data_IF_377127403082
#
_entry.id   IF_377127403082
#
_cell.length_a   1.000
_cell.length_b   1.000
_cell.length_c   1.000
_cell.angle_alpha   90.00
_cell.angle_beta   90.00
_cell.angle_gamma   90.00
#
_symmetry.space_group_name_H-M   'P 1'
#
loop_
_entity.id
_entity.type
_entity.pdbx_description
1 polymer ?
#
# COMPACT_ATOMS: atom_id res chain seq x y z
N UNK A 1 -18.77 27.57 -15.41
CA UNK A 1 -19.15 26.22 -15.04
C UNK A 1 -19.05 26.00 -13.56
N UNK A 2 -17.54 25.68 -13.77
CA UNK A 2 -16.22 25.37 -12.76
C UNK A 2 -16.52 26.42 -11.26
N UNK A 3 -16.79 27.30 -11.60
CA UNK A 3 -17.04 28.44 -10.74
C UNK A 3 -18.20 28.30 -9.43
N UNK A 4 -19.43 27.80 -10.16
CA UNK A 4 -20.51 27.77 -8.93
C UNK A 4 -20.83 26.07 -8.15
N UNK A 5 -19.94 25.30 -8.71
CA UNK A 5 -19.49 24.02 -8.02
C UNK A 5 -18.56 23.99 -7.09
N UNK A 6 -17.25 24.52 -7.39
CA UNK A 6 -16.61 24.61 -6.43
C UNK A 6 -15.94 25.87 -5.45
N UNK A 7 -17.17 26.72 -4.83
CA UNK A 7 -16.95 27.74 -4.29
C UNK A 7 -15.34 28.05 -3.31
N UNK A 8 -14.94 26.41 -3.00
CA UNK A 8 -13.80 26.95 -2.15
C UNK A 8 -12.37 27.62 -3.29
N UNK A 9 -12.58 27.27 -4.68
CA UNK A 9 -11.66 27.72 -5.63
C UNK A 9 -12.02 29.24 -5.79
N UNK A 10 -12.81 30.18 -5.44
CA UNK A 10 -13.00 31.42 -5.12
C UNK A 10 -12.63 32.20 -4.01
N UNK A 11 -12.41 30.98 -2.94
CA UNK A 11 -11.49 32.08 -1.34
C UNK A 11 -10.37 31.61 -1.76
N UNK A 12 -9.80 30.96 -2.85
CA UNK A 12 -7.96 30.05 -2.58
C UNK A 12 -7.24 31.80 -3.41
N UNK A 13 -6.55 32.07 -3.14
CA UNK A 13 -5.90 33.35 -3.61
C UNK A 13 -4.04 32.84 -3.42
N UNK A 14 -3.85 34.12 -3.97
CA UNK A 14 -2.09 33.84 -3.77
C UNK A 14 -1.33 34.10 -2.45
N UNK A 15 -1.96 34.33 -1.35
CA UNK A 15 -1.60 34.46 0.58
C UNK A 15 -2.54 33.01 0.76
N UNK A 16 -3.07 32.58 0.40
CA UNK A 16 -3.57 31.22 0.75
C UNK A 16 -2.73 29.63 0.66
N UNK A 17 -2.85 29.27 1.91
CA UNK A 17 -1.49 28.16 2.03
C UNK A 17 -2.50 27.23 1.89
N UNK A 18 -2.65 25.96 1.34
CA UNK A 18 -2.74 24.74 1.35
C UNK A 18 -2.06 23.61 1.80
N UNK A 19 -2.80 23.01 2.79
CA UNK A 19 -2.17 21.69 3.19
C UNK A 19 -3.18 20.46 2.88
N UNK A 20 -2.26 19.27 1.93
CA UNK A 20 -3.09 18.38 1.92
C UNK A 20 -1.92 17.32 2.66
N UNK A 21 -2.83 16.47 3.02
CA UNK A 21 -2.31 15.25 3.81
C UNK A 21 -3.59 13.75 3.03
N UNK A 22 -2.04 13.22 2.92
CA UNK A 22 -2.47 11.57 2.64
C UNK A 22 -3.38 11.76 1.13
N UNK A 23 -2.84 11.88 0.01
CA UNK A 23 -3.66 12.45 -1.41
C UNK A 23 -3.69 11.06 -1.79
N UNK A 24 -2.19 10.66 -2.13
CA UNK A 24 -2.04 9.29 -2.75
C UNK A 24 -3.14 8.13 -2.84
N UNK A 25 -4.30 8.33 -4.06
CA UNK A 25 -5.30 6.67 -3.31
C UNK A 25 -5.51 6.08 -4.57
N UNK A 26 -4.28 6.13 -5.52
CA UNK A 26 -3.99 5.53 -6.72
C UNK A 26 -2.73 5.52 -7.30
N UNK A 27 -2.06 4.47 -7.94
CA UNK A 27 -1.33 4.41 -8.83
C UNK A 27 -1.26 5.17 -9.96
N UNK A 28 -2.27 5.32 -10.54
CA UNK A 28 -2.87 6.00 -11.83
C UNK A 28 -2.43 7.68 -11.65
N UNK A 29 -1.40 8.09 -12.39
CA UNK A 29 -0.91 9.36 -11.90
C UNK A 29 -1.69 10.66 -13.03
N UNK A 30 -2.67 9.67 -13.97
CA UNK A 30 -3.68 11.04 -14.61
C UNK A 30 -4.90 10.68 -14.00
N UNK A 31 -5.07 10.02 -13.02
CA UNK A 31 -6.25 10.05 -12.55
C UNK A 31 -7.21 11.47 -12.14
N UNK A 32 -8.55 11.25 -12.37
CA UNK A 32 -9.30 12.36 -12.54
C UNK A 32 -9.71 13.27 -11.02
N UNK A 33 -9.58 12.14 -10.20
CA UNK A 33 -9.18 13.05 -8.64
C UNK A 33 -8.03 14.32 -8.55
N UNK A 34 -7.03 13.59 -8.98
CA UNK A 34 -5.80 13.94 -8.80
C UNK A 34 -5.72 15.12 -9.79
N UNK A 35 -6.40 15.37 -11.19
CA UNK A 35 -6.39 16.62 -11.82
C UNK A 35 -7.01 17.45 -11.33
N UNK A 36 -8.06 16.86 -10.50
CA UNK A 36 -9.40 17.84 -9.85
C UNK A 36 -7.90 18.86 -8.95
N UNK A 37 -7.63 18.26 -8.43
CA UNK A 37 -6.86 18.72 -6.84
C UNK A 37 -6.07 19.74 -7.70
N UNK A 38 -5.33 19.36 -8.61
CA UNK A 38 -4.49 20.24 -9.13
C UNK A 38 -5.40 21.64 -9.71
N UNK A 39 -6.41 22.04 -9.78
CA UNK A 39 -7.32 22.81 -10.27
C UNK A 39 -7.18 24.04 -8.65
N UNK A 40 -7.18 23.59 -7.45
CA UNK A 40 -6.74 24.25 -6.28
C UNK A 40 -5.37 24.58 -6.06
N UNK A 41 -4.60 23.14 -6.37
CA UNK A 41 -3.30 23.91 -6.47
C UNK A 41 -2.62 25.04 -6.95
N UNK A 42 -2.81 25.08 -7.71
CA UNK A 42 -2.52 25.86 -9.22
C UNK A 42 -2.80 27.94 -9.11
N UNK A 43 -4.46 27.61 -7.72
CA UNK A 43 -4.18 28.81 -7.52
C UNK A 43 -3.51 29.56 -6.49
N UNK A 44 -2.65 29.29 -6.19
CA UNK A 44 -1.42 29.54 -4.90
C UNK A 44 -0.18 29.03 -5.28
N UNK A 45 0.96 29.70 -4.62
CA UNK A 45 2.65 29.05 -4.51
C UNK A 45 2.56 28.02 -3.17
N UNK A 46 1.75 28.19 -2.00
CA UNK A 46 1.80 28.41 -0.90
C UNK A 46 1.09 27.11 -0.73
N UNK A 47 1.92 25.86 -0.62
CA UNK A 47 1.89 24.63 -0.27
C UNK A 47 2.36 23.59 0.49
N UNK A 48 1.72 23.01 1.20
CA UNK A 48 2.67 21.81 1.79
C UNK A 48 1.82 20.12 1.78
N UNK A 49 2.83 19.84 1.09
CA UNK A 49 1.91 18.18 0.88
C UNK A 49 2.56 16.94 1.81
N UNK A 50 2.04 16.38 2.72
CA UNK A 50 2.36 15.25 3.29
C UNK A 50 1.71 14.00 3.02
N UNK A 51 2.87 13.09 3.35
CA UNK A 51 2.51 11.80 2.75
C UNK A 51 3.51 10.71 3.70
N UNK A 52 2.49 9.86 4.51
CA UNK A 52 3.38 8.81 5.39
C UNK A 52 4.06 7.64 4.60
N UNK A 53 3.94 7.39 3.41
CA UNK A 53 4.32 6.56 2.21
C UNK A 53 4.12 7.00 1.26
N UNK A 54 5.84 7.88 0.68
CA UNK A 54 5.71 8.22 -0.47
C UNK A 54 5.44 7.22 -1.99
N UNK A 55 5.71 5.84 -1.95
CA UNK A 55 5.88 4.93 -2.63
C UNK A 55 4.61 4.10 -2.66
N UNK A 56 3.32 3.53 -3.17
CA UNK A 56 2.35 2.96 -3.63
C UNK A 56 3.14 1.90 -3.73
N UNK A 57 4.08 0.75 -4.91
CA UNK A 57 4.59 -0.12 -5.16
C UNK A 57 5.58 0.12 -5.94
N UNK A 58 6.01 1.27 -6.41
CA UNK A 58 7.33 1.47 -7.65
C UNK A 58 7.69 3.02 -7.33
N UNK A 59 9.31 3.52 -7.53
CA UNK A 59 9.35 4.69 -7.71
C UNK A 59 8.64 6.29 -8.74
N UNK A 60 8.28 5.90 -9.60
CA UNK A 60 7.05 6.21 -10.27
C UNK A 60 5.84 6.91 -9.66
N UNK A 61 5.20 6.12 -8.56
CA UNK A 61 4.61 6.67 -7.92
C UNK A 61 4.52 7.97 -7.44
N UNK A 62 5.89 8.10 -7.15
CA UNK A 62 6.55 9.51 -6.16
C UNK A 62 6.13 10.95 -7.27
N UNK A 63 5.91 10.46 -8.75
CA UNK A 63 5.76 11.48 -9.60
C UNK A 63 4.32 12.09 -9.49
N UNK A 64 3.49 11.28 -8.37
CA UNK A 64 2.56 11.95 -8.15
C UNK A 64 2.24 13.31 -7.41
N UNK A 65 3.02 13.01 -6.10
CA UNK A 65 3.73 14.06 -5.10
C UNK A 65 4.35 15.15 -5.73
N UNK A 66 5.65 15.04 -7.15
CA UNK A 66 5.88 16.09 -7.55
C UNK A 66 4.83 16.78 -8.41
N UNK A 67 3.61 15.92 -9.04
CA UNK A 67 3.16 16.86 -9.82
C UNK A 67 1.82 17.95 -9.09
N UNK A 68 1.94 17.40 -7.85
CA UNK A 68 1.07 17.82 -6.21
C UNK A 68 1.81 19.70 -6.70
N UNK A 69 3.22 19.26 -6.18
CA UNK A 69 4.10 20.26 -6.20
C UNK A 69 3.75 21.23 -7.31
N UNK A 70 4.06 20.92 -8.40
CA UNK A 70 4.31 21.44 -9.86
C UNK A 70 3.94 20.50 -10.40
N UNK A 71 2.47 20.29 -11.62
CA UNK A 71 1.82 19.82 -12.22
C UNK A 71 2.32 19.89 -13.96
N UNK A 72 2.83 21.39 -14.19
CA UNK A 72 3.57 21.48 -15.67
C UNK A 72 5.16 21.02 -15.75
N UNK A 73 5.53 21.31 -14.60
CA UNK A 73 6.95 20.69 -14.35
C UNK A 73 7.33 20.01 -14.75
N UNK A 74 6.78 18.52 -14.16
CA UNK A 74 6.68 17.40 -14.30
C UNK A 74 6.08 16.54 -15.43
N UNK A 75 4.84 16.98 -15.98
CA UNK A 75 4.14 16.53 -17.14
C UNK A 75 4.82 15.39 -18.25
N UNK A 76 4.34 14.35 -18.09
CA UNK A 76 5.20 13.59 -19.17
C UNK A 76 6.51 12.89 -18.42
N UNK A 77 7.67 13.07 -17.88
CA UNK A 77 8.52 12.85 -17.56
C UNK A 77 8.41 11.64 -16.50
N UNK A 78 9.58 10.66 -16.69
CA UNK A 78 9.89 9.78 -15.60
C UNK A 78 10.78 10.26 -14.35
N UNK A 79 10.41 9.95 -12.95
CA UNK A 79 10.92 9.87 -12.18
C UNK A 79 12.54 10.22 -12.64
N UNK A 80 13.23 11.33 -11.83
CA UNK A 80 14.91 11.36 -11.67
C UNK A 80 14.72 11.55 -10.39
N UNK A 81 16.18 11.36 -9.65
CA UNK A 81 16.34 11.77 -8.70
C UNK A 81 16.97 13.21 -8.31
N UNK A 82 17.42 13.73 -9.20
CA UNK A 82 17.35 14.92 -9.66
C UNK A 82 16.38 16.24 -8.92
N UNK A 83 15.35 15.48 -9.14
CA UNK A 83 14.24 16.05 -8.75
C UNK A 83 13.94 16.55 -7.30
N UNK A 84 14.68 15.42 -6.61
CA UNK A 84 14.73 15.16 -5.27
C UNK A 84 15.31 16.56 -4.55
N UNK A 85 16.55 17.29 -5.34
CA UNK A 85 16.95 18.50 -5.05
C UNK A 85 16.39 19.87 -5.46
N UNK A 86 15.52 19.84 -6.24
CA UNK A 86 15.09 20.69 -7.00
C UNK A 86 13.38 21.45 -6.42
N UNK A 87 13.14 20.15 -5.26
CA UNK A 87 12.06 20.76 -4.96
C UNK A 87 12.33 20.90 -3.40
N UNK A 88 10.97 21.46 -2.32
CA UNK A 88 11.67 21.43 -1.07
C UNK A 88 11.19 20.51 -0.71
N UNK A 89 12.07 18.75 -0.46
CA UNK A 89 11.28 17.21 -0.28
C UNK A 89 11.97 17.16 1.09
N UNK A 90 11.01 17.34 2.27
CA UNK A 90 11.79 16.69 3.44
C UNK A 90 11.18 15.11 3.53
N UNK A 91 11.85 14.31 3.81
CA UNK A 91 11.66 13.00 3.69
C UNK A 91 12.30 12.49 4.95
N UNK A 92 11.49 11.63 5.96
CA UNK A 92 11.83 10.98 7.36
C UNK A 92 11.62 9.18 6.32
N UNK A 93 12.79 8.89 6.57
CA UNK A 93 12.84 7.32 6.47
C UNK A 93 11.93 6.13 7.51
N UNK A 94 11.07 5.15 6.73
CA UNK A 94 10.39 4.65 7.05
C UNK A 94 10.51 3.05 6.87
N UNK A 95 11.54 2.46 7.74
CA UNK A 95 11.71 1.12 7.24
C UNK A 95 11.17 -0.16 7.69
N UNK A 96 10.23 -0.27 7.29
CA UNK A 96 9.32 -1.70 7.51
C UNK A 96 10.24 -2.99 7.78
N UNK A 97 10.21 -3.76 8.74
CA UNK A 97 10.89 -5.32 8.59
C UNK A 97 9.92 -6.23 8.85
N UNK A 98 9.83 -7.15 7.80
CA UNK A 98 9.07 -8.07 8.07
C UNK A 98 10.27 -9.32 8.60
N UNK A 99 9.47 -9.93 10.05
CA UNK A 99 9.55 -10.86 10.35
C UNK A 99 8.88 -12.64 9.91
N UNK A 100 8.99 -13.01 9.78
CA UNK A 100 8.50 -14.15 9.58
C UNK A 100 8.05 -15.31 10.43
N UNK A 101 7.29 -15.90 10.82
CA UNK A 101 6.61 -16.56 11.83
C UNK A 101 5.96 -18.03 11.05
N UNK A 102 7.06 -19.15 10.74
CA UNK A 102 6.94 -20.47 9.68
C UNK A 102 5.57 -21.05 10.84
N UNK A 103 4.59 -21.37 9.91
CA UNK A 103 3.42 -22.36 10.19
C UNK A 103 3.77 -24.13 9.19
N UNK A 104 3.36 -24.93 10.12
CA UNK A 104 3.74 -26.07 9.31
C UNK A 104 2.30 -26.23 8.62
N UNK A 105 2.39 -27.36 7.60
CA UNK A 105 1.11 -27.77 7.36
C UNK A 105 1.07 -28.83 7.18
N UNK A 106 0.11 -30.00 6.63
CA UNK A 106 0.30 -31.06 6.52
C UNK A 106 0.08 -31.88 4.90
N UNK A 107 0.57 -32.81 4.76
CA UNK A 107 0.63 -33.46 3.27
C UNK A 107 -0.60 -33.14 2.86
N UNK A 108 -1.95 -33.26 3.49
CA UNK A 108 -2.98 -33.45 3.12
C UNK A 108 -3.46 -31.79 2.45
N UNK A 109 -3.19 -30.98 3.64
CA UNK A 109 -3.17 -29.46 2.86
C UNK A 109 -1.77 -29.01 2.03
N UNK A 110 -1.17 -30.10 1.62
CA UNK A 110 -0.30 -29.16 0.28
C UNK A 110 -0.84 -29.80 -0.71
N UNK A 111 -1.62 -31.01 -0.78
CA UNK A 111 -2.38 -31.62 -1.81
C UNK A 111 -3.65 -30.73 -1.76
N UNK A 112 -4.13 -29.75 -0.99
CA UNK A 112 -5.17 -29.19 -1.63
C UNK A 112 -4.79 -28.17 -1.96
N UNK A 113 -3.63 -27.45 -1.41
CA UNK A 113 -3.40 -26.14 -2.01
C UNK A 113 -2.90 -26.68 -3.76
N UNK A 114 -2.20 -27.54 -3.94
CA UNK A 114 -1.99 -27.60 -5.25
C UNK A 114 -2.54 -28.34 -6.16
N UNK A 115 -4.13 -28.97 -5.30
CA UNK A 115 -5.19 -28.99 -6.32
C UNK A 115 -5.98 -27.66 -6.54
N UNK A 116 -6.15 -26.86 -5.71
CA UNK A 116 -6.93 -25.35 -5.73
C UNK A 116 -5.81 -24.57 -6.58
N UNK A 117 -4.44 -24.35 -6.68
CA UNK A 117 -3.22 -23.84 -7.94
C UNK A 117 -3.62 -24.10 -9.04
N UNK A 118 -3.65 -25.55 -9.50
CA UNK A 118 -4.24 -26.34 -10.91
C UNK A 118 -5.18 -25.52 -11.35
N UNK A 119 -6.35 -26.03 -10.44
CA UNK A 119 -8.04 -25.38 -11.24
C UNK A 119 -7.90 -23.84 -11.10
N UNK A 120 -6.96 -22.96 -9.89
CA UNK A 120 -7.08 -21.74 -10.43
C UNK A 120 -6.47 -21.16 -11.96
N UNK A 121 -5.20 -21.90 -11.97
CA UNK A 121 -4.49 -21.35 -13.27
C UNK A 121 -5.32 -22.15 -14.69
N UNK A 122 -6.04 -23.54 -14.56
CA UNK A 122 -6.91 -23.74 -15.59
C UNK A 122 -8.09 -22.62 -15.92
N UNK A 123 -8.92 -22.02 -14.67
CA UNK A 123 -9.90 -21.23 -14.98
C UNK A 123 -9.57 -19.89 -15.32
N UNK A 124 -8.56 -19.21 -15.26
CA UNK A 124 -7.42 -18.12 -15.95
C UNK A 124 -6.95 -18.35 -17.46
N UNK A 125 -6.33 -19.55 -17.46
CA UNK A 125 -6.14 -20.17 -19.13
C UNK A 125 -7.42 -20.22 -19.54
N UNK A 126 -8.73 -20.50 -19.50
CA UNK A 126 -10.10 -20.43 -19.65
C UNK A 126 -10.76 -18.91 -20.18
N UNK A 127 -10.37 -18.31 -19.14
CA UNK A 127 -11.15 -17.02 -19.21
C UNK A 127 -10.08 -15.82 -18.99
N UNK A 128 -11.03 -14.63 -19.63
CA UNK A 128 -9.68 -13.27 -19.68
C UNK A 128 -9.97 -12.80 -18.74
N UNK A 129 -9.40 -13.23 -17.53
CA UNK A 129 -9.88 -13.01 -16.24
C UNK A 129 -8.28 -12.34 -15.63
N UNK A 130 -8.59 -11.10 -14.80
CA UNK A 130 -6.88 -10.93 -14.38
C UNK A 130 -5.74 -11.49 -13.51
N UNK A 131 -4.58 -12.12 -13.88
CA UNK A 131 -4.04 -12.68 -13.19
C UNK A 131 -3.98 -12.26 -11.91
N UNK A 132 -3.95 -11.57 -11.72
CA UNK A 132 -3.34 -11.67 -10.51
C UNK A 132 -4.66 -12.27 -8.86
N UNK A 133 -5.43 -12.77 -9.88
CA UNK A 133 -6.43 -13.35 -9.28
C UNK A 133 -5.56 -14.87 -8.45
N UNK A 134 -4.51 -15.54 -8.92
CA UNK A 134 -3.99 -16.26 -8.60
C UNK A 134 -3.71 -16.41 -7.11
N UNK A 135 -2.27 -15.72 -7.35
CA UNK A 135 -2.01 -15.08 -5.82
C UNK A 135 -3.22 -14.34 -4.70
N UNK A 136 -4.11 -14.38 -5.14
CA UNK A 136 -5.46 -13.33 -3.93
C UNK A 136 -6.27 -15.19 -3.62
N UNK A 137 -6.44 -15.91 -4.47
CA UNK A 137 -6.78 -17.13 -4.42
C UNK A 137 -6.44 -18.14 -3.48
N UNK A 138 -4.72 -18.47 -3.82
CA UNK A 138 -3.88 -19.14 -3.11
C UNK A 138 -3.73 -18.29 -1.61
N UNK A 139 -3.80 -17.23 -1.50
CA UNK A 139 -3.24 -16.33 0.07
C UNK A 139 -4.49 -17.05 0.96
N UNK A 140 -5.53 -17.32 0.17
CA UNK A 140 -6.59 -17.12 1.13
C UNK A 140 -6.60 -18.80 1.91
N UNK A 141 -6.48 -19.40 0.64
CA UNK A 141 -6.24 -21.11 1.12
C UNK A 141 -4.74 -21.52 2.21
N UNK A 142 -3.98 -21.05 1.94
CA UNK A 142 -2.73 -20.98 2.50
C UNK A 142 -3.10 -20.16 4.14
N UNK A 143 -4.00 -19.53 4.09
CA UNK A 143 -4.12 -18.52 5.37
C UNK A 143 -5.63 -19.26 6.12
N UNK A 144 -5.94 -19.94 5.64
CA UNK A 144 -7.07 -21.07 6.24
C UNK A 144 -5.79 -22.06 6.97
N UNK A 145 -4.84 -22.41 6.50
CA UNK A 145 -4.03 -23.67 7.12
C UNK A 145 -3.80 -22.93 8.41
N UNK A 146 -2.94 -21.36 8.19
CA UNK A 146 -2.39 -20.62 9.85
C UNK A 146 -3.59 -20.47 10.67
N UNK A 147 -4.72 -21.07 9.84
CA UNK A 147 -5.71 -20.62 11.54
C UNK A 147 -5.41 -21.23 12.73
N UNK A 148 -4.84 -22.33 12.99
CA UNK A 148 -4.35 -23.44 13.80
C UNK A 148 -3.01 -22.72 14.74
N UNK A 149 -2.52 -21.58 14.49
CA UNK A 149 -1.49 -20.96 14.88
C UNK A 149 -2.01 -19.67 15.24
N UNK A 150 -3.30 -19.71 15.36
CA UNK A 150 -3.68 -17.98 16.05
C UNK A 150 -4.10 -18.36 17.64
N UNK A 151 -3.26 -17.78 18.64
CA UNK A 151 -3.33 -17.40 19.82
C UNK A 151 -4.40 -16.22 20.11
N UNK A 152 -5.05 -16.85 21.27
CA UNK A 152 -6.38 -15.63 21.46
C UNK A 152 -6.11 -14.23 22.03
N UNK A 153 -4.51 -14.39 23.06
CA UNK A 153 -4.34 -13.35 23.66
C UNK A 153 -3.74 -12.16 23.11
N UNK A 154 -3.17 -12.44 21.53
CA UNK A 154 -2.95 -11.93 20.18
C UNK A 154 -3.87 -11.44 19.22
N UNK A 155 -3.57 -9.73 18.73
CA UNK A 155 -4.31 -9.33 17.68
C UNK A 155 -3.99 -10.06 16.29
N UNK A 156 -4.96 -10.30 15.58
CA UNK A 156 -4.22 -10.64 14.01
C UNK A 156 -5.29 -9.78 13.01
N UNK A 157 -4.44 -9.79 11.45
CA UNK A 157 -5.11 -9.01 10.27
C UNK A 157 -4.99 -10.35 9.67
N UNK A 158 -6.40 -10.16 8.81
CA UNK A 158 -6.66 -11.02 7.91
C UNK A 158 -7.53 -10.35 6.72
N UNK A 159 -7.60 -11.12 5.92
CA UNK A 159 -7.94 -10.19 4.16
C UNK A 159 -9.50 -10.04 4.42
N UNK A 160 -10.50 -10.67 5.59
CA UNK A 160 -11.88 -10.98 5.35
C UNK A 160 -11.84 -11.46 6.79
N UNK A 161 -13.41 -11.46 7.16
CA UNK A 161 -13.88 -12.21 8.36
C UNK A 161 -14.33 -13.59 8.49
N UNK A 162 -13.59 -14.14 7.78
CA UNK A 162 -13.60 -15.89 7.17
C UNK A 162 -13.56 -16.69 8.57
N UNK A 163 -12.49 -16.38 9.89
CA UNK A 163 -12.07 -17.09 10.68
C UNK A 163 -12.79 -17.14 11.93
N UNK A 164 -13.66 -16.14 11.93
CA UNK A 164 -15.26 -15.71 13.12
C UNK A 164 -14.46 -15.68 14.55
N UNK A 165 -13.36 -15.04 14.54
CA UNK A 165 -12.55 -14.88 15.58
C UNK A 165 -12.68 -13.65 16.33
N UNK A 166 -12.63 -13.06 17.27
CA UNK A 166 -12.83 -11.73 17.96
C UNK A 166 -11.33 -11.06 17.95
N UNK A 167 -10.14 -11.53 18.04
CA UNK A 167 -9.11 -10.94 17.92
C UNK A 167 -8.58 -11.18 16.80
N UNK A 168 -9.20 -11.71 15.95
CA UNK A 168 -8.78 -11.48 13.78
C UNK A 168 -9.48 -10.37 13.20
N UNK A 169 -9.09 -9.30 12.92
CA UNK A 169 -9.35 -7.46 12.66
C UNK A 169 -9.09 -7.73 10.79
N UNK A 170 -9.91 -7.31 9.99
CA UNK A 170 -9.89 -6.98 8.62
C UNK A 170 -8.60 -5.67 8.61
N UNK A 171 -8.00 -5.21 7.57
CA UNK A 171 -7.62 -4.25 7.22
C UNK A 171 -8.74 -3.20 7.38
N UNK A 172 -9.65 -3.05 6.81
CA UNK A 172 -10.46 -2.12 6.63
C UNK A 172 -11.48 -1.66 8.26
N UNK A 173 -11.57 -2.95 9.14
CA UNK A 173 -12.00 -2.58 10.64
C UNK A 173 -10.83 -1.81 11.34
N UNK A 174 -9.76 -1.99 11.06
CA UNK A 174 -8.53 -1.50 11.24
C UNK A 174 -8.28 0.06 11.28
N UNK A 175 -8.87 0.62 9.59
CA UNK A 175 -8.50 1.73 8.97
C UNK A 175 -9.88 2.50 9.92
N UNK A 176 -11.17 1.91 10.07
CA UNK A 176 -11.81 2.67 10.40
C UNK A 176 -12.13 2.61 12.23
N UNK A 177 -11.55 1.69 12.58
CA UNK A 177 -11.70 2.15 13.88
C UNK A 177 -10.61 2.85 14.49
N UNK A 178 -9.54 3.13 13.84
CA UNK A 178 -7.74 3.57 14.33
C UNK A 178 -7.13 3.19 15.62
N UNK A 179 -7.47 1.69 15.43
CA UNK A 179 -7.20 0.78 16.39
C UNK A 179 -5.32 1.12 16.06
N UNK A 180 -4.39 1.63 17.02
CA UNK A 180 -2.91 1.01 17.03
C UNK A 180 -3.00 0.13 17.62
N UNK A 181 -1.59 -0.50 17.52
CA UNK A 181 -1.64 -1.43 18.25
C UNK A 181 -0.30 -2.93 17.10
N UNK A 182 0.13 -3.79 17.69
CA UNK A 182 0.91 -4.97 16.92
C UNK A 182 -0.08 -6.13 16.53
N UNK A 183 0.10 -6.10 15.18
CA UNK A 183 -0.95 -7.28 15.03
C UNK A 183 0.29 -7.97 14.72
N UNK A 184 -0.32 -9.76 14.06
CA UNK A 184 0.70 -10.56 13.34
C UNK A 184 -0.23 -10.50 12.22
N UNK A 185 0.41 -10.31 11.28
CA UNK A 185 -0.67 -10.45 9.98
C UNK A 185 -0.43 -11.83 8.93
N UNK A 186 -1.82 -12.43 9.11
CA UNK A 186 -2.18 -13.85 8.48
C UNK A 186 -2.14 -13.58 6.84
N UNK A 187 -2.61 -12.69 6.13
CA UNK A 187 -2.94 -12.53 5.17
C UNK A 187 -2.52 -10.98 4.73
N UNK A 188 -1.21 -10.95 3.96
CA UNK A 188 -0.93 -9.31 3.77
C UNK A 188 -1.90 -8.91 2.47
N UNK A 189 -2.33 -7.96 2.54
CA UNK A 189 -3.34 -7.25 1.79
C UNK A 189 -2.86 -6.99 0.24
N UNK A 190 -3.75 -7.29 -0.59
CA UNK A 190 -3.22 -7.10 -2.17
C UNK A 190 -3.17 -6.19 -2.89
N UNK A 191 -4.00 -4.93 -2.36
CA UNK A 191 -3.66 -3.54 -2.52
C UNK A 191 -2.93 -3.29 -1.51
N UNK A 192 -1.83 -3.04 -2.09
CA UNK A 192 -1.02 -2.46 -1.28
C UNK A 192 -0.99 -0.77 -0.67
N UNK A 193 -1.56 0.02 -1.25
CA UNK A 193 -2.66 1.07 -0.41
C UNK A 193 -3.31 0.80 0.70
N UNK A 194 -3.99 -0.25 1.06
CA UNK A 194 -4.89 -0.62 2.22
C UNK A 194 -3.43 -1.33 3.12
N UNK A 195 -2.81 -1.76 2.68
CA UNK A 195 -1.60 -2.11 3.10
C UNK A 195 -0.71 -1.09 3.75
N UNK A 196 -0.38 -0.15 3.64
CA UNK A 196 0.14 1.13 3.68
C UNK A 196 -0.66 2.02 4.53
N UNK A 197 -1.92 2.12 4.16
CA UNK A 197 -2.47 2.42 5.41
C UNK A 197 -2.73 1.93 6.33
N UNK A 198 -2.65 0.79 6.87
CA UNK A 198 -2.54 -0.08 7.87
C UNK A 198 -1.53 0.00 8.57
N UNK A 199 0.01 0.10 7.91
CA UNK A 199 1.16 0.48 8.59
C UNK A 199 0.69 1.89 9.06
N UNK A 200 0.29 3.10 8.67
CA UNK A 200 0.15 4.30 8.88
C UNK A 200 -0.57 4.52 10.31
N UNK A 201 -1.46 3.49 10.34
CA UNK A 201 -2.57 2.99 11.37
C UNK A 201 -2.43 2.68 12.68
N UNK A 202 -1.37 1.80 12.40
CA UNK A 202 -0.93 0.99 13.92
C UNK A 202 0.55 1.52 13.77
N UNK A 203 1.13 1.94 12.86
CA UNK A 203 2.72 2.88 13.29
C UNK A 203 3.12 1.25 13.19
N UNK A 204 3.38 0.57 12.82
CA UNK A 204 4.20 -0.75 12.76
C UNK A 204 5.37 -0.82 11.81
N UNK A 205 6.44 -0.74 12.87
CA UNK A 205 7.51 -0.93 11.80
C UNK A 205 8.05 -2.35 11.83
N UNK A 206 7.62 -3.57 12.44
CA UNK A 206 7.65 -4.22 12.48
C UNK A 206 6.67 -5.42 12.47
N UNK A 207 6.27 -5.70 11.10
CA UNK A 207 6.10 -6.79 11.14
C UNK A 207 5.99 -8.22 10.91
N UNK A 208 5.12 -8.72 11.86
CA UNK A 208 5.20 -10.16 11.71
C UNK A 208 4.24 -11.10 11.28
N UNK A 209 4.63 -11.63 10.19
CA UNK A 209 3.96 -12.51 9.39
C UNK A 209 3.74 -14.04 9.50
N UNK A 210 2.71 -14.51 9.27
CA UNK A 210 2.37 -15.89 9.45
C UNK A 210 3.00 -16.84 8.01
N UNK A 211 3.46 -17.53 8.05
CA UNK A 211 3.92 -18.08 6.47
C UNK A 211 4.18 -19.68 6.86
N UNK A 212 3.37 -20.21 5.61
CA UNK A 212 3.28 -21.80 5.34
C UNK A 212 4.90 -21.72 4.48
N UNK A 213 5.00 -23.20 4.37
CA UNK A 213 6.36 -23.83 3.33
C UNK A 213 5.60 -23.37 1.88
N UNK A 214 4.08 -23.38 1.78
CA UNK A 214 3.82 -23.36 0.04
C UNK A 214 4.19 -21.71 -0.29
N UNK A 215 4.13 -22.02 -1.59
CA UNK A 215 5.01 -21.21 -2.61
C UNK A 215 4.19 -19.85 -2.58
N UNK A 216 2.88 -19.55 -2.40
CA UNK A 216 2.39 -18.51 -2.54
C UNK A 216 2.64 -17.24 -1.33
N UNK A 217 3.38 -17.79 -0.38
CA UNK A 217 3.93 -17.47 0.75
C UNK A 217 4.98 -16.66 0.35
N UNK A 218 6.24 -17.21 0.09
CA UNK A 218 7.44 -16.99 -0.83
C UNK A 218 7.31 -16.28 -2.30
N UNK A 219 6.46 -15.83 -2.36
CA UNK A 219 5.63 -14.76 -3.92
C UNK A 219 5.31 -13.48 -2.75
N UNK A 220 4.20 -13.76 -1.57
CA UNK A 220 4.34 -12.53 -0.78
C UNK A 220 5.26 -11.78 -0.31
N UNK A 221 6.04 -12.71 0.23
CA UNK A 221 7.54 -12.15 1.33
C UNK A 221 8.23 -11.86 0.14
N UNK A 222 8.75 -12.26 -1.26
CA UNK A 222 9.73 -11.80 -1.99
C UNK A 222 9.38 -10.23 -2.58
N UNK A 223 7.59 -10.03 -3.06
CA UNK A 223 7.09 -8.63 -3.22
C UNK A 223 7.25 -7.68 -2.19
N UNK A 224 7.07 -8.53 -1.19
CA UNK A 224 7.92 -6.97 0.17
C UNK A 224 8.64 -6.67 0.32
N UNK A 225 9.36 -7.67 -0.13
CA UNK A 225 11.02 -7.48 -0.15
C UNK A 225 11.78 -6.42 -1.07
N UNK A 226 10.69 -6.69 -2.51
CA UNK A 226 11.46 -5.37 -3.69
C UNK A 226 10.23 -4.40 -3.40
N UNK A 227 9.17 -4.20 -2.51
CA UNK A 227 9.07 -3.08 -2.56
C UNK A 227 9.93 -2.11 -1.23
N UNK A 228 10.06 -2.73 -0.38
CA UNK A 228 11.09 -2.60 0.73
C UNK A 228 12.51 -1.98 -0.12
N UNK A 229 13.15 -2.87 -0.98
CA UNK A 229 13.88 -1.98 -1.61
C UNK A 229 13.90 -0.68 -2.56
N UNK A 230 12.66 -0.49 -3.17
CA UNK A 230 12.06 1.03 -3.78
C UNK A 230 12.01 2.12 -2.16
N UNK A 231 10.86 1.43 -1.54
CA UNK A 231 11.91 2.36 -0.57
C UNK A 231 13.08 2.72 0.15
N UNK A 232 13.94 2.00 0.29
CA UNK A 232 15.19 2.31 0.80
C UNK A 232 15.66 2.99 -0.42
N UNK A 233 15.45 2.95 -1.90
CA UNK A 233 16.24 3.66 -3.28
C UNK A 233 16.02 5.34 -2.69
N UNK A 234 14.62 5.83 -2.22
CA UNK A 234 14.21 6.84 -2.56
C UNK A 234 15.13 7.37 -1.13
N UNK A 235 14.80 6.28 -0.38
CA UNK A 235 15.39 7.03 1.19
C UNK A 235 16.65 7.52 1.07
N UNK A 236 17.36 6.10 0.38
CA UNK A 236 18.98 7.03 0.02
C UNK A 236 19.45 8.22 -0.78
N UNK A 237 18.72 8.26 -1.80
CA UNK A 237 18.80 9.30 -2.87
C UNK A 237 18.73 10.63 -1.94
N UNK A 238 17.54 10.74 -1.10
CA UNK A 238 16.67 11.49 -0.62
C UNK A 238 17.94 12.26 0.83
N UNK A 239 18.40 11.18 1.83
CA UNK A 239 19.50 11.39 2.46
C UNK A 239 20.64 11.85 1.84
N UNK A 240 20.89 11.69 0.69
CA UNK A 240 22.26 12.25 0.22
C UNK A 240 22.60 13.90 -0.18
N UNK A 241 21.36 13.99 0.06
CA UNK A 241 20.36 15.40 -0.68
C UNK A 241 20.01 16.42 0.06
N UNK A 242 20.46 16.21 1.21
CA UNK A 242 20.31 16.87 2.74
C UNK A 242 21.42 17.54 2.92
#
# INVERSE_FOLDING_TARGET
>A
MYKFFYRLLEEIDKQTLIVIDELMRTKNRNDLTYNCAHHYLNQTPHRIIFEFLPIIDDIEDFMILLNYENKDKYKGKSFNSSYLLEEDIQMKPYCPKLEVVEVDVTDEEIAKYEKEKHKVFHEIESSLKDPDIIPRRLQIVAGDFKKKSIAPDKRYVARNKRFNLENVYTYDDIWQTEQNGDYIVIDMHYNRLNFNDFLKVTNMDKICYLSTPLSIDKVIIDEFMKWKGVLNTIYAQASIYR
#
